data_IF_242513599101
#
_entry.id   IF_242513599101
#
_cell.length_a   1.000
_cell.length_b   1.000
_cell.length_c   1.000
_cell.angle_alpha   90.00
_cell.angle_beta   90.00
_cell.angle_gamma   90.00
#
_symmetry.space_group_name_H-M   'P 1'
#
loop_
_entity.id
_entity.type
_entity.pdbx_description
1 polymer ?
#
# COMPACT_ATOMS: atom_id res chain seq x y z
N UNK A 1 16.77 -10.56 12.10
CA UNK A 1 15.65 -9.54 12.47
C UNK A 1 14.91 -9.93 13.17
N UNK A 2 14.79 -9.17 14.78
CA UNK A 2 13.79 -10.16 15.94
C UNK A 2 12.68 -10.03 15.22
N UNK A 3 11.82 -11.39 15.85
CA UNK A 3 10.63 -11.52 15.16
C UNK A 3 9.74 -10.63 16.27
N UNK A 4 8.92 -9.74 16.15
CA UNK A 4 8.38 -8.42 16.50
C UNK A 4 6.98 -9.75 16.62
N UNK A 5 6.62 -10.12 17.26
CA UNK A 5 5.29 -11.13 17.65
C UNK A 5 4.76 -10.54 18.50
N UNK A 6 3.74 -8.83 18.18
CA UNK A 6 2.89 -8.11 18.76
C UNK A 6 1.71 -9.22 18.54
N UNK A 7 1.27 -9.64 19.42
CA UNK A 7 -0.02 -10.24 19.20
C UNK A 7 -1.69 -9.67 19.12
N UNK A 8 -2.13 -10.43 18.03
CA UNK A 8 -3.60 -10.09 17.74
C UNK A 8 -4.60 -9.45 18.67
N UNK A 9 -4.84 -8.44 18.87
CA UNK A 9 -5.87 -8.80 20.13
C UNK A 9 -6.81 -9.01 19.79
N UNK A 10 -7.36 -9.81 20.80
CA UNK A 10 -8.41 -10.55 21.50
C UNK A 10 -9.88 -10.04 21.05
N UNK A 11 -10.91 -10.36 20.19
CA UNK A 11 -12.32 -10.03 20.02
C UNK A 11 -13.02 -11.45 19.79
N UNK A 12 -14.44 -11.52 20.45
CA UNK A 12 -15.31 -12.28 19.76
C UNK A 12 -15.50 -12.82 18.60
N UNK A 13 -15.58 -14.05 18.48
CA UNK A 13 -15.48 -14.36 17.09
C UNK A 13 -16.90 -14.08 16.57
N UNK A 14 -18.09 -13.73 17.10
CA UNK A 14 -19.41 -13.50 17.16
C UNK A 14 -19.53 -12.15 16.32
N UNK A 15 -18.58 -11.48 16.36
CA UNK A 15 -18.21 -10.16 15.78
C UNK A 15 -17.96 -10.41 14.53
N UNK A 16 -17.30 -10.95 13.81
CA UNK A 16 -17.16 -11.40 12.56
C UNK A 16 -17.95 -11.77 11.94
N UNK A 17 -18.54 -11.76 10.48
CA UNK A 17 -19.24 -11.64 10.22
C UNK A 17 -19.14 -12.91 9.08
N UNK A 18 -19.21 -13.78 10.08
CA UNK A 18 -19.27 -15.34 9.30
C UNK A 18 -17.97 -15.50 8.82
N UNK A 19 -16.92 -14.29 9.11
CA UNK A 19 -15.57 -14.49 8.12
C UNK A 19 -15.14 -15.67 8.58
N UNK A 20 -14.34 -16.47 7.90
CA UNK A 20 -13.35 -18.01 8.47
C UNK A 20 -12.25 -17.66 8.69
N UNK A 21 -11.67 -16.51 8.09
CA UNK A 21 -10.19 -16.35 8.50
C UNK A 21 -10.06 -14.69 8.34
N UNK A 22 -8.70 -14.23 9.26
CA UNK A 22 -8.52 -12.86 9.37
C UNK A 22 -7.21 -12.88 9.23
N UNK A 23 -6.67 -12.37 8.36
CA UNK A 23 -5.30 -12.51 8.01
C UNK A 23 -4.53 -11.04 7.84
N UNK A 24 -2.72 -10.73 8.35
CA UNK A 24 -2.28 -9.74 8.28
C UNK A 24 -2.18 -10.05 7.27
N UNK A 25 -1.88 -8.64 5.80
CA UNK A 25 -0.95 -9.10 4.84
C UNK A 25 -0.25 -8.21 4.49
N UNK A 26 0.18 -7.20 5.96
CA UNK A 26 1.16 -5.98 5.82
C UNK A 26 2.90 -6.85 5.84
N UNK A 27 3.75 -6.20 5.03
CA UNK A 27 5.11 -6.90 4.86
C UNK A 27 4.76 -7.71 3.72
N UNK A 28 5.45 -7.44 2.35
CA UNK A 28 6.00 -7.89 1.27
C UNK A 28 7.40 -7.86 0.91
N UNK A 29 7.58 -9.41 0.78
CA UNK A 29 9.16 -9.43 0.26
C UNK A 29 9.71 -8.85 -1.33
N UNK A 30 10.85 -8.72 -1.32
CA UNK A 30 11.18 -8.02 -2.58
C UNK A 30 10.86 -9.08 -3.89
N UNK A 31 10.65 -10.60 -3.61
CA UNK A 31 10.39 -11.26 -4.09
C UNK A 31 8.81 -11.24 -4.94
N UNK A 32 8.08 -10.84 -3.84
CA UNK A 32 6.97 -10.90 -4.23
C UNK A 32 6.19 -9.20 -4.93
N UNK A 33 6.86 -8.24 -4.80
CA UNK A 33 6.91 -7.59 -5.96
C UNK A 33 7.68 -7.71 -7.12
N UNK A 34 8.29 -8.54 -7.28
CA UNK A 34 8.97 -9.13 -8.50
C UNK A 34 7.85 -9.58 -9.45
N UNK A 35 7.46 -10.56 -9.02
CA UNK A 35 6.39 -11.75 -9.26
C UNK A 35 4.78 -10.66 -9.56
N UNK A 36 5.13 -9.72 -8.55
CA UNK A 36 2.98 -8.54 -9.26
C UNK A 36 3.91 -7.88 -10.54
N UNK A 37 4.97 -7.62 -10.40
CA UNK A 37 5.50 -6.57 -11.41
C UNK A 37 5.70 -7.77 -12.93
N UNK A 38 6.07 -9.01 -12.96
CA UNK A 38 5.71 -9.50 -14.20
C UNK A 38 4.19 -9.70 -14.48
N UNK A 39 3.44 -9.95 -13.60
CA UNK A 39 2.24 -10.15 -13.28
C UNK A 39 1.39 -8.89 -14.32
N UNK A 40 2.01 -8.09 -13.50
CA UNK A 40 1.24 -6.77 -14.28
C UNK A 40 1.96 -5.69 -15.38
N UNK A 41 2.34 -6.48 -16.29
CA UNK A 41 2.69 -6.22 -17.95
C UNK A 41 1.83 -7.48 -18.25
N UNK A 42 1.45 -8.17 -17.78
CA UNK A 42 0.69 -9.33 -18.52
C UNK A 42 -0.59 -9.31 -19.03
N UNK A 43 -1.35 -8.27 -17.68
CA UNK A 43 -3.03 -7.80 -17.48
C UNK A 43 -2.93 -6.40 -17.97
N UNK A 44 -1.79 -5.72 -18.65
CA UNK A 44 -1.76 -4.57 -18.58
C UNK A 44 -2.42 -3.09 -17.49
N UNK A 45 -1.80 -3.50 -16.11
CA UNK A 45 -2.13 -2.71 -14.93
C UNK A 45 -2.08 -1.02 -15.22
N UNK A 46 -2.78 0.00 -15.56
CA UNK A 46 -2.33 1.62 -15.79
C UNK A 46 -2.80 2.05 -13.83
N UNK A 47 -2.01 2.69 -13.71
CA UNK A 47 -1.94 3.13 -12.50
C UNK A 47 -2.39 4.80 -13.05
N UNK A 48 -3.33 5.51 -11.75
CA UNK A 48 -3.35 6.86 -11.58
C UNK A 48 -2.62 7.05 -10.66
N UNK A 49 -1.71 8.16 -11.44
CA UNK A 49 -0.95 9.19 -10.80
C UNK A 49 -0.91 11.01 -10.65
N UNK A 50 -0.66 11.59 -9.83
CA UNK A 50 -0.07 12.85 -10.22
C UNK A 50 1.24 12.92 -10.00
N UNK A 51 2.24 13.70 -10.78
CA UNK A 51 3.93 13.94 -10.77
C UNK A 51 4.11 15.39 -10.33
N UNK A 52 4.80 15.53 -9.32
CA UNK A 52 5.31 16.53 -9.02
C UNK A 52 7.01 16.49 -9.20
N UNK A 53 7.79 17.57 -9.73
CA UNK A 53 9.18 17.68 -9.33
C UNK A 53 9.83 17.52 -7.79
N UNK A 54 11.03 17.18 -7.84
CA UNK A 54 11.23 16.77 -6.51
C UNK A 54 11.76 17.69 -5.64
N UNK A 55 11.91 19.29 -6.26
CA UNK A 55 11.94 20.51 -5.65
C UNK A 55 10.65 21.11 -5.31
N UNK A 56 9.02 20.20 -5.83
CA UNK A 56 8.01 20.61 -5.19
C UNK A 56 7.57 19.75 -4.26
N UNK A 57 8.35 18.60 -3.64
CA UNK A 57 7.92 18.00 -2.32
C UNK A 57 7.54 18.20 -1.61
N UNK A 58 7.29 19.51 -0.87
CA UNK A 58 6.48 20.05 0.06
C UNK A 58 5.44 20.41 -0.76
N UNK A 59 4.75 20.46 -1.43
CA UNK A 59 3.32 20.96 -2.14
C UNK A 59 2.83 19.58 -2.52
N UNK A 60 3.49 18.41 -2.74
CA UNK A 60 3.09 17.29 -2.94
C UNK A 60 2.68 16.77 -1.71
N UNK A 61 3.33 16.24 -0.69
CA UNK A 61 2.76 15.96 0.71
C UNK A 61 1.66 17.16 1.11
N UNK A 62 1.68 18.12 0.58
CA UNK A 62 0.45 19.33 1.23
C UNK A 62 -0.70 18.85 0.48
N UNK A 63 -0.31 18.69 -0.49
CA UNK A 63 -1.81 18.02 -1.22
C UNK A 63 -2.25 16.92 -1.20
N UNK A 64 -1.44 15.70 -0.56
CA UNK A 64 -1.94 14.53 0.36
C UNK A 64 -2.55 14.75 1.22
N UNK A 65 -1.86 15.55 1.92
CA UNK A 65 -2.67 15.73 3.26
C UNK A 65 -4.17 16.10 3.38
N UNK A 66 -4.56 17.15 2.34
CA UNK A 66 -5.51 16.76 2.01
C UNK A 66 -6.54 16.93 0.84
N UNK A 67 -6.10 15.46 0.70
CA UNK A 67 -6.95 14.19 -0.18
C UNK A 67 -7.09 14.97 -1.75
N UNK A 68 -6.19 15.40 -1.98
CA UNK A 68 -6.55 16.33 -2.90
C UNK A 68 -5.38 15.56 -4.34
N UNK A 69 -4.82 14.21 -3.91
CA UNK A 69 -3.81 14.16 -5.06
C UNK A 69 -4.99 12.35 -5.44
N UNK A 70 -4.89 12.40 -6.98
CA UNK A 70 -5.57 11.13 -7.21
C UNK A 70 -4.47 9.90 -7.56
N UNK A 71 -4.71 8.68 -6.60
CA UNK A 71 -4.39 7.50 -6.40
C UNK A 71 -2.79 8.32 -5.62
N UNK A 72 -1.27 8.20 -6.63
CA UNK A 72 0.12 8.11 -6.03
C UNK A 72 0.14 9.53 -6.14
N UNK A 73 1.34 10.20 -5.47
CA UNK A 73 1.86 11.51 -5.94
C UNK A 73 3.46 10.76 -6.09
N UNK A 74 3.69 11.15 -7.32
CA UNK A 74 5.34 10.80 -7.92
C UNK A 74 5.85 11.56 -7.61
N UNK A 75 7.51 11.43 -7.32
CA UNK A 75 8.33 12.67 -7.67
C UNK A 75 9.49 12.29 -8.36
N UNK A 76 9.57 12.78 -9.72
CA UNK A 76 10.19 12.96 -10.71
C UNK A 76 11.88 13.90 -10.03
N UNK A 77 12.60 13.08 -10.52
CA UNK A 77 14.15 13.73 -10.51
C UNK A 77 13.85 15.34 -10.89
#
# INVERSE_FOLDING_TARGET
MPSISTACPQFPYQDLYWERRLLSVANFTRQDSRELLQMAMEIPIRTIHDTFRLSDANLALQRLKHEQVRGAAVLLP
#
